data_IF_495179347005
#
_entry.id   IF_495179347005
#
_cell.length_a   1.000
_cell.length_b   1.000
_cell.length_c   1.000
_cell.angle_alpha   90.00
_cell.angle_beta   90.00
_cell.angle_gamma   90.00
#
_symmetry.space_group_name_H-M   'P 1'
#
loop_
_entity.id
_entity.type
_entity.pdbx_description
1 polymer ?
#
# COMPACT_ATOMS: atom_id res chain seq x y z
N UNK A 1 11.87 -19.88 14.83
CA UNK A 1 10.78 -18.94 15.19
C UNK A 1 11.04 -17.31 14.60
N UNK A 2 10.95 -17.68 13.21
CA UNK A 2 10.81 -16.41 11.97
C UNK A 2 10.06 -15.40 12.36
N UNK A 3 9.85 -14.49 13.10
CA UNK A 3 8.78 -12.95 12.91
C UNK A 3 8.14 -12.93 11.83
N UNK A 4 7.02 -13.07 11.58
CA UNK A 4 6.12 -12.53 10.45
C UNK A 4 6.44 -11.19 9.47
N UNK A 5 6.96 -10.62 10.61
CA UNK A 5 7.42 -9.13 10.21
C UNK A 5 8.33 -8.91 8.93
N UNK A 6 8.87 -9.87 8.34
CA UNK A 6 9.97 -9.88 7.47
C UNK A 6 9.43 -10.54 5.86
N UNK A 7 8.07 -11.01 5.91
CA UNK A 7 7.57 -11.83 4.84
C UNK A 7 6.79 -10.98 3.77
N UNK A 8 7.22 -10.51 2.61
CA UNK A 8 6.84 -10.04 2.25
C UNK A 8 5.27 -10.47 1.43
N UNK A 9 4.49 -9.56 1.43
CA UNK A 9 3.23 -9.98 1.01
C UNK A 9 2.79 -11.08 -0.53
N UNK A 10 1.82 -11.32 -0.61
CA UNK A 10 1.75 -11.98 -2.06
C UNK A 10 1.31 -11.08 -3.17
N UNK A 11 1.09 -10.20 -2.66
CA UNK A 11 0.26 -9.10 -3.98
C UNK A 11 1.44 -8.17 -4.38
N UNK A 12 2.40 -7.96 -3.63
CA UNK A 12 3.78 -7.47 -4.15
C UNK A 12 4.69 -8.48 -4.90
N UNK A 13 4.86 -9.52 -4.16
CA UNK A 13 5.84 -10.82 -5.06
C UNK A 13 5.17 -10.82 -6.66
N UNK A 14 3.64 -11.14 -6.95
CA UNK A 14 3.02 -11.63 -7.96
C UNK A 14 2.93 -10.21 -8.89
N UNK A 15 2.79 -8.77 -8.40
CA UNK A 15 3.32 -7.37 -8.84
C UNK A 15 5.27 -7.76 -9.57
N UNK A 16 5.95 -7.91 -8.41
CA UNK A 16 7.28 -7.91 -8.70
C UNK A 16 7.38 -8.82 -9.93
N UNK A 17 6.71 -9.82 -9.83
CA UNK A 17 7.41 -11.33 -10.81
C UNK A 17 7.00 -10.77 -11.83
N UNK A 18 5.75 -9.85 -12.42
CA UNK A 18 4.98 -9.51 -13.70
C UNK A 18 6.15 -8.07 -13.95
N UNK A 19 6.26 -7.66 -13.30
CA UNK A 19 7.23 -6.97 -13.78
C UNK A 19 9.18 -7.35 -14.18
N UNK A 20 9.42 -8.28 -13.23
CA UNK A 20 10.75 -9.03 -13.92
C UNK A 20 10.51 -9.94 -15.28
N UNK A 21 9.55 -9.94 -15.25
CA UNK A 21 8.87 -10.88 -16.50
C UNK A 21 8.71 -9.75 -17.65
N UNK A 22 8.66 -8.50 -17.21
CA UNK A 22 7.99 -7.41 -17.96
C UNK A 22 6.46 -7.56 -19.33
N UNK A 23 5.74 -8.27 -18.05
CA UNK A 23 4.35 -8.36 -18.65
C UNK A 23 3.63 -7.43 -18.25
N UNK A 24 2.12 -7.00 -18.66
CA UNK A 24 1.50 -6.05 -18.61
C UNK A 24 0.72 -7.21 -17.63
N UNK A 25 -0.46 -6.62 -16.72
CA UNK A 25 -1.56 -7.57 -16.03
C UNK A 25 -2.43 -8.38 -16.50
N UNK A 26 -2.86 -8.12 -18.15
CA UNK A 26 -2.97 -8.42 -18.85
C UNK A 26 -2.73 -10.16 -19.29
N UNK A 27 -1.58 -10.08 -19.70
CA UNK A 27 0.27 -10.98 -19.80
C UNK A 27 -0.10 -12.36 -18.83
N UNK A 28 0.29 -11.28 -17.67
CA UNK A 28 0.76 -12.53 -16.24
C UNK A 28 -0.42 -13.17 -15.79
N UNK A 29 -1.91 -12.10 -15.90
CA UNK A 29 -2.75 -13.13 -15.55
C UNK A 29 -3.10 -14.18 -16.68
N UNK A 30 -3.52 -13.84 -18.21
CA UNK A 30 -2.91 -15.31 -18.62
C UNK A 30 -2.45 -16.22 -18.48
N UNK A 31 -0.86 -16.20 -18.72
CA UNK A 31 -0.19 -17.16 -17.68
C UNK A 31 -0.36 -17.39 -16.36
N UNK A 32 -1.18 -17.42 -15.60
CA UNK A 32 -1.56 -17.95 -14.38
C UNK A 32 -2.67 -18.63 -14.80
N UNK A 33 -3.62 -18.46 -15.70
CA UNK A 33 -4.83 -18.98 -16.14
C UNK A 33 -5.96 -18.04 -15.52
N UNK A 34 -5.60 -17.10 -15.13
CA UNK A 34 -6.47 -16.19 -14.45
C UNK A 34 -7.32 -15.09 -15.64
N UNK A 35 -8.42 -14.61 -14.78
CA UNK A 35 -8.95 -13.22 -15.86
C UNK A 35 -7.89 -11.98 -14.94
N UNK A 36 -8.16 -11.25 -15.78
CA UNK A 36 -7.45 -9.75 -15.39
C UNK A 36 -8.07 -9.51 -14.19
N UNK A 37 -9.72 -9.48 -13.64
CA UNK A 37 -10.33 -8.97 -13.08
C UNK A 37 -9.71 -9.53 -11.77
N UNK A 38 -9.54 -11.43 -11.70
CA UNK A 38 -9.47 -11.84 -10.86
C UNK A 38 -8.12 -11.83 -10.11
N UNK A 39 -6.93 -11.48 -10.62
CA UNK A 39 -5.63 -11.28 -10.67
C UNK A 39 -5.48 -9.57 -10.18
N UNK A 40 -6.49 -8.85 -10.21
CA UNK A 40 -6.63 -7.39 -9.63
C UNK A 40 -6.78 -7.48 -8.33
N UNK A 41 -8.37 -8.35 -8.37
CA UNK A 41 -8.97 -8.71 -6.87
C UNK A 41 -7.63 -9.59 -5.94
N UNK A 42 -6.75 -10.05 -6.30
CA UNK A 42 -5.55 -10.80 -5.63
C UNK A 42 -4.52 -9.45 -5.28
N UNK A 43 -4.64 -8.70 -6.33
CA UNK A 43 -3.10 -7.85 -6.39
C UNK A 43 -3.87 -6.64 -4.89
N UNK A 44 -5.07 -5.90 -5.39
CA UNK A 44 -5.48 -4.46 -4.66
C UNK A 44 -6.87 -5.14 -3.68
N UNK A 45 -7.14 -6.21 -3.79
CA UNK A 45 -8.67 -6.36 -2.16
C UNK A 45 -7.77 -6.79 -1.27
N UNK A 46 -8.31 -6.79 0.03
CA UNK A 46 -8.48 -7.22 1.04
C UNK A 46 -9.03 -7.97 1.56
N UNK A 47 -8.73 -9.36 1.76
CA UNK A 47 -9.62 -10.92 1.91
C UNK A 47 -10.20 -11.04 0.97
N UNK A 48 -10.13 -10.79 -0.38
CA UNK A 48 -9.99 -11.44 -1.70
C UNK A 48 -8.93 -13.09 -1.66
N UNK A 49 -8.05 -13.09 -1.22
CA UNK A 49 -6.84 -13.63 -1.32
C UNK A 49 -7.15 -15.24 -0.43
N UNK A 50 -8.09 -14.72 0.48
CA UNK A 50 -8.38 -16.23 1.21
C UNK A 50 -9.43 -17.07 0.53
N UNK A 51 -9.79 -16.92 -0.35
CA UNK A 51 -10.22 -18.03 -1.62
C UNK A 51 -10.10 -18.26 -2.67
N UNK A 52 -8.28 -18.70 -2.46
CA UNK A 52 -8.00 -19.15 -3.98
C UNK A 52 -8.02 -20.66 -4.04
N UNK A 53 -8.00 -20.98 -5.40
CA UNK A 53 -8.47 -22.29 -5.90
C UNK A 53 -6.98 -22.73 -5.91
N UNK A 54 -6.76 -23.97 -5.15
CA UNK A 54 -5.65 -25.00 -5.37
C UNK A 54 -4.72 -24.94 -6.46
N UNK A 55 -5.31 -25.18 -7.55
CA UNK A 55 -5.01 -25.09 -8.68
C UNK A 55 -3.78 -23.80 -9.41
N UNK A 56 -4.55 -22.77 -8.40
CA UNK A 56 -4.06 -21.30 -8.63
C UNK A 56 -3.18 -21.18 -7.82
N UNK A 57 -3.26 -21.60 -6.59
CA UNK A 57 -2.10 -21.30 -5.62
C UNK A 57 -0.78 -22.07 -6.19
N UNK A 58 -1.00 -23.18 -6.45
CA UNK A 58 0.18 -24.32 -7.62
C UNK A 58 0.55 -23.50 -8.18
N UNK A 59 0.14 -23.02 -9.67
CA UNK A 59 0.91 -21.85 -10.33
C UNK A 59 1.32 -20.43 -9.76
N UNK A 60 0.63 -20.31 -8.97
CA UNK A 60 2.00 -18.82 -8.24
C UNK A 60 2.94 -19.47 -7.48
N UNK A 61 2.98 -20.58 -6.82
CA UNK A 61 3.96 -20.94 -6.10
C UNK A 61 4.88 -21.31 -7.15
N UNK A 62 4.49 -22.08 -8.31
CA UNK A 62 5.45 -22.15 -9.43
C UNK A 62 6.19 -21.24 -9.90
N UNK A 63 5.38 -19.89 -10.28
CA UNK A 63 6.15 -18.89 -10.76
C UNK A 63 7.19 -18.09 -9.97
N UNK A 64 6.80 -18.31 -8.10
CA UNK A 64 7.57 -17.52 -7.69
C UNK A 64 8.78 -18.03 -6.97
N UNK A 65 8.94 -19.59 -7.57
CA UNK A 65 9.56 -20.48 -6.85
C UNK A 65 9.58 -20.40 -5.29
N UNK A 66 8.15 -20.45 -4.64
CA UNK A 66 7.83 -20.86 -2.90
C UNK A 66 7.02 -22.11 -2.85
N UNK A 67 6.97 -22.41 -1.62
CA UNK A 67 5.58 -23.33 -1.87
C UNK A 67 4.67 -22.97 -1.91
N UNK A 68 3.42 -23.96 -1.78
CA UNK A 68 2.01 -23.49 -1.64
C UNK A 68 1.28 -22.99 -0.25
N UNK A 69 2.01 -23.73 0.55
CA UNK A 69 1.65 -22.86 2.08
C UNK A 69 2.01 -22.17 1.88
N UNK A 70 2.94 -21.94 1.73
CA UNK A 70 3.98 -20.19 2.00
C UNK A 70 3.11 -18.85 0.68
N UNK A 71 2.82 -19.69 -0.14
CA UNK A 71 1.65 -18.40 -0.78
C UNK A 71 0.26 -18.23 -0.15
N UNK A 72 -0.31 -19.48 0.46
CA UNK A 72 -1.32 -18.74 1.13
C UNK A 72 -1.03 -18.28 2.84
N UNK A 73 0.31 -18.40 3.31
CA UNK A 73 0.12 -17.55 4.49
C UNK A 73 0.62 -16.11 3.68
N UNK A 74 1.38 -15.77 2.96
CA UNK A 74 1.77 -14.35 2.41
C UNK A 74 0.34 -13.43 1.85
N UNK A 75 -0.58 -14.33 1.17
CA UNK A 75 -2.22 -14.25 0.71
C UNK A 75 -2.82 -13.68 1.56
N UNK A 76 -2.20 -13.83 3.05
CA UNK A 76 -3.37 -13.01 4.04
C UNK A 76 -1.99 -11.75 5.18
N UNK A 77 -0.83 -11.40 4.20
CA UNK A 77 -0.53 -10.49 4.86
C UNK A 77 -0.48 -9.38 3.81
N UNK A 78 -0.72 -7.99 4.31
CA UNK A 78 -0.76 -6.36 3.90
C UNK A 78 0.48 -5.62 3.83
N UNK A 79 0.99 -4.85 2.78
CA UNK A 79 1.90 -4.31 2.82
C UNK A 79 2.09 -3.14 4.02
N UNK A 80 3.28 -2.73 4.35
CA UNK A 80 3.21 -1.91 5.57
C UNK A 80 2.88 -0.31 4.66
N UNK A 81 2.41 0.73 5.37
CA UNK A 81 2.43 2.18 4.76
C UNK A 81 3.43 2.57 4.71
N UNK A 82 3.40 2.82 3.83
CA UNK A 82 4.91 3.78 3.23
C UNK A 82 4.81 5.38 2.11
N UNK A 83 5.98 5.70 1.91
CA UNK A 83 5.46 6.91 0.87
C UNK A 83 4.80 6.49 0.03
N UNK A 84 3.58 7.40 -0.41
CA UNK A 84 2.69 7.43 -1.80
C UNK A 84 3.96 7.16 -3.17
N UNK A 85 3.30 6.45 -3.75
CA UNK A 85 4.12 6.25 -5.20
C UNK A 85 4.17 7.99 -6.01
N UNK A 86 3.07 8.44 -6.15
CA UNK A 86 3.11 10.15 -7.01
C UNK A 86 4.48 10.41 -6.31
N UNK A 87 4.11 10.72 -4.69
CA UNK A 87 5.35 11.44 -3.86
C UNK A 87 6.84 10.76 -4.15
N UNK A 88 7.36 10.05 -4.18
CA UNK A 88 8.45 8.89 -4.18
C UNK A 88 8.63 9.47 -6.15
N UNK A 89 7.97 9.23 -7.03
CA UNK A 89 7.93 9.51 -8.48
C UNK A 89 8.69 10.58 -8.83
N UNK A 90 8.02 12.26 -8.11
CA UNK A 90 8.46 13.10 -8.16
C UNK A 90 9.99 13.62 -7.45
N UNK A 91 10.07 13.35 -6.18
CA UNK A 91 10.98 12.97 -5.11
C UNK A 91 12.36 12.81 -6.43
N UNK A 92 12.30 11.32 -7.50
CA UNK A 92 13.01 11.14 -8.03
C UNK A 92 13.20 11.68 -8.97
N UNK A 93 12.51 12.18 -9.54
CA UNK A 93 12.29 13.38 -11.34
C UNK A 93 13.13 14.05 -10.39
N UNK A 94 13.30 14.59 -9.51
CA UNK A 94 13.82 16.43 -9.20
C UNK A 94 15.26 16.04 -9.06
N UNK A 95 15.30 17.35 -9.93
CA UNK A 95 17.18 17.38 -10.60
C UNK A 95 17.40 16.49 -11.42
N UNK A 96 17.07 15.53 -12.07
CA UNK A 96 17.20 14.77 -12.85
C UNK A 96 16.20 14.44 -14.30
N UNK A 97 15.06 14.53 -14.69
CA UNK A 97 14.26 14.48 -15.21
C UNK A 97 13.05 15.33 -15.19
N UNK A 98 12.73 15.93 -16.26
CA UNK A 98 11.48 16.60 -16.20
C UNK A 98 10.07 15.60 -17.19
N UNK A 99 9.01 16.37 -17.06
CA UNK A 99 7.97 14.71 -16.99
C UNK A 99 7.82 14.45 -18.77
N UNK A 100 8.27 15.27 -19.62
CA UNK A 100 8.94 15.71 -21.04
C UNK A 100 9.85 14.36 -21.35
N UNK A 101 11.34 15.14 -20.83
CA UNK A 101 11.96 13.97 -20.74
C UNK A 101 11.97 11.98 -20.38
N UNK A 102 11.70 12.10 -18.69
CA UNK A 102 11.09 10.98 -18.52
C UNK A 102 9.90 10.18 -19.57
N UNK A 103 9.05 10.74 -20.41
CA UNK A 103 8.33 10.25 -21.04
C UNK A 103 8.69 9.67 -22.31
N UNK A 104 9.80 10.62 -22.58
CA UNK A 104 11.15 9.83 -23.99
C UNK A 104 11.42 8.37 -23.50
N UNK A 105 12.44 8.62 -21.77
CA UNK A 105 13.56 7.87 -21.59
C UNK A 105 12.27 6.03 -21.22
N UNK A 106 11.18 6.37 -21.11
CA UNK A 106 10.41 5.38 -20.01
C UNK A 106 9.14 5.07 -21.49
N UNK A 107 9.37 5.45 -22.29
CA UNK A 107 8.78 5.35 -23.40
C UNK A 107 6.51 5.00 -22.77
N UNK A 108 6.17 6.17 -22.28
CA UNK A 108 5.03 6.13 -21.31
C UNK A 108 4.45 7.63 -21.97
N UNK A 109 3.43 6.94 -21.96
CA UNK A 109 2.24 8.49 -22.17
C UNK A 109 2.40 9.85 -21.49
N UNK A 110 2.14 10.88 -22.15
CA UNK A 110 2.29 11.85 -21.52
C UNK A 110 1.22 11.90 -20.59
N UNK A 111 -0.24 11.49 -20.66
CA UNK A 111 -1.48 11.62 -19.91
C UNK A 111 -1.23 10.32 -19.51
N UNK A 112 -0.57 9.45 -19.49
CA UNK A 112 -0.25 8.41 -18.22
C UNK A 112 0.67 8.81 -17.37
N UNK A 113 2.14 9.68 -17.50
CA UNK A 113 2.81 10.03 -16.73
C UNK A 113 2.19 11.30 -15.84
N UNK A 114 1.29 12.16 -16.27
CA UNK A 114 0.57 12.73 -15.71
C UNK A 114 -0.36 12.44 -14.26
N UNK A 115 -1.11 11.13 -14.76
CA UNK A 115 -1.75 10.74 -13.80
C UNK A 115 -1.06 10.12 -12.53
N UNK A 116 0.48 9.64 -12.75
CA UNK A 116 0.98 8.99 -12.33
C UNK A 116 1.60 10.15 -11.13
N UNK A 117 2.01 10.78 -11.51
CA UNK A 117 2.67 12.06 -10.66
C UNK A 117 1.42 12.90 -9.68
N UNK A 118 0.18 12.53 -9.90
CA UNK A 118 -1.19 13.45 -9.64
C UNK A 118 -1.55 11.97 -8.45
N UNK A 119 -1.07 10.87 -8.48
CA UNK A 119 -1.42 10.25 -7.72
C UNK A 119 -2.96 9.79 -8.41
N UNK A 120 -3.44 9.53 -9.52
CA UNK A 120 -4.55 9.37 -9.89
C UNK A 120 -4.68 7.95 -10.45
N UNK A 121 -3.40 7.43 -10.90
CA UNK A 121 -3.21 5.96 -11.30
C UNK A 121 -2.50 5.41 -10.82
N UNK A 122 -1.87 4.46 -10.66
CA UNK A 122 -0.75 3.67 -10.64
C UNK A 122 0.15 3.35 -11.87
N UNK A 123 1.00 2.64 -12.07
CA UNK A 123 1.45 1.97 -13.55
C UNK A 123 1.19 0.92 -13.57
N UNK A 124 0.90 0.12 -14.54
CA UNK A 124 1.09 -1.36 -14.96
C UNK A 124 2.31 -1.90 -14.38
N UNK A 125 2.34 -3.44 -14.23
CA UNK A 125 3.95 -3.62 -14.37
C UNK A 125 4.65 -3.37 -15.20
N UNK A 126 4.58 -3.26 -16.55
CA UNK A 126 5.79 -3.12 -18.07
C UNK A 126 5.94 -1.61 -17.64
N UNK A 127 4.75 -0.60 -17.28
CA UNK A 127 5.15 0.65 -17.30
C UNK A 127 5.94 0.85 -16.13
N UNK A 128 6.05 0.07 -14.88
CA UNK A 128 6.59 0.32 -13.24
C UNK A 128 8.05 -0.48 -13.42
N UNK A 129 8.31 -1.24 -14.35
CA UNK A 129 9.92 -2.10 -14.76
C UNK A 129 10.37 -0.89 -15.47
N UNK A 130 9.74 -0.46 -16.38
CA UNK A 130 10.85 0.90 -17.36
C UNK A 130 11.16 1.66 -16.66
N UNK A 131 9.87 2.35 -15.56
CA UNK A 131 9.93 3.63 -14.84
C UNK A 131 11.54 2.92 -13.17
N UNK A 132 11.60 1.56 -12.78
CA UNK A 132 12.45 1.55 -12.24
C UNK A 132 13.66 1.56 -12.95
N UNK A 133 13.74 1.06 -13.97
CA UNK A 133 15.22 0.88 -14.85
C UNK A 133 15.01 2.43 -15.12
N UNK A 134 15.04 3.26 -15.63
CA UNK A 134 15.00 4.55 -15.68
C UNK A 134 15.24 5.69 -14.66
N UNK A 135 14.75 5.36 -13.54
CA UNK A 135 15.14 6.01 -12.46
C UNK A 135 16.63 5.61 -11.52
N UNK A 136 16.57 4.22 -12.32
CA UNK A 136 17.95 3.49 -11.52
C UNK A 136 17.06 3.32 -9.56
N UNK A 137 15.90 2.38 -9.98
CA UNK A 137 15.37 2.20 -8.55
C UNK A 137 15.24 0.49 -8.41
N UNK A 138 15.50 0.40 -6.97
CA UNK A 138 14.89 -1.29 -6.84
C UNK A 138 13.53 -1.44 -7.10
N UNK A 139 13.72 -2.18 -8.12
CA UNK A 139 12.26 -3.03 -8.78
C UNK A 139 11.20 -3.59 -7.93
N UNK A 140 11.71 -3.72 -6.52
CA UNK A 140 10.84 -4.42 -5.38
C UNK A 140 10.61 -3.36 -4.43
N UNK A 141 11.10 -2.49 -4.29
CA UNK A 141 10.68 -1.15 -3.85
C UNK A 141 9.69 -0.79 -4.41
N UNK A 142 10.02 -0.67 -6.12
CA UNK A 142 8.55 0.32 -6.55
C UNK A 142 7.23 -0.55 -6.52
N UNK A 143 7.47 -2.17 -6.69
CA UNK A 143 6.33 -3.07 -6.49
C UNK A 143 5.59 -2.48 -5.45
N UNK A 144 6.57 -2.16 -3.79
CA UNK A 144 5.81 -2.27 -2.87
C UNK A 144 5.36 -0.96 -2.83
N UNK A 145 5.75 0.21 -3.36
CA UNK A 145 5.02 1.17 -3.42
C UNK A 145 3.85 1.30 -4.08
N UNK A 146 3.82 0.79 -5.16
CA UNK A 146 2.45 1.06 -5.95
C UNK A 146 1.30 0.22 -5.11
N UNK A 147 2.03 -1.27 -4.83
CA UNK A 147 1.06 -1.83 -3.91
C UNK A 147 -0.08 -1.16 -3.08
N UNK A 148 1.04 -0.51 -1.96
CA UNK A 148 0.49 0.12 -1.14
C UNK A 148 -0.27 1.64 -1.61
N UNK A 149 0.40 2.00 -2.28
CA UNK A 149 -0.50 3.14 -3.05
C UNK A 149 -2.11 3.09 -3.61
N UNK A 150 -1.92 2.12 -4.34
CA UNK A 150 -3.32 1.05 -4.62
C UNK A 150 -4.59 0.46 -3.49
N UNK A 151 -4.13 0.10 -2.48
CA UNK A 151 -4.59 0.04 -1.25
C UNK A 151 -4.88 0.80 -0.45
N UNK A 152 -4.54 1.59 -0.49
CA UNK A 152 -4.63 3.06 0.57
C UNK A 152 -5.60 4.14 -0.46
N UNK A 153 -5.56 3.98 -1.48
CA UNK A 153 -6.60 4.62 -2.40
C UNK A 153 -8.13 3.83 -2.20
N UNK A 154 -8.07 2.62 -2.30
CA UNK A 154 -9.45 1.26 -2.07
C UNK A 154 -9.60 1.90 -0.89
N UNK A 155 -9.06 2.70 0.73
CA UNK A 155 -9.58 2.43 1.31
C UNK A 155 -9.35 1.69 2.47
N UNK A 156 -8.57 1.02 2.17
CA UNK A 156 -7.88 0.25 2.92
C UNK A 156 -6.90 0.58 4.08
N UNK A 157 -6.64 0.09 5.32
CA UNK A 157 -6.11 0.20 6.44
C UNK A 157 -4.85 -0.31 6.20
N UNK A 158 -3.45 0.22 6.25
CA UNK A 158 -2.31 -0.55 6.13
C UNK A 158 -1.69 -0.16 7.53
N UNK A 159 -0.86 -1.25 7.51
CA UNK A 159 0.10 -1.06 9.20
C UNK A 159 1.42 -0.46 9.26
N UNK A 160 1.47 0.41 9.77
CA UNK A 160 2.73 1.39 10.24
C UNK A 160 4.02 1.16 9.91
N UNK A 161 5.07 0.99 8.78
CA UNK A 161 6.45 0.02 8.75
C UNK A 161 6.76 0.22 10.19
N UNK A 162 7.42 -1.13 10.85
CA UNK A 162 7.83 -0.99 11.36
C UNK A 162 9.65 -0.10 12.21
N UNK A 163 9.01 0.66 12.83
CA UNK A 163 10.69 1.75 13.17
C UNK A 163 11.25 0.84 13.76
N UNK A 164 12.62 0.42 12.79
CA UNK A 164 13.83 -0.22 12.55
C UNK A 164 14.39 1.02 13.61
N UNK A 165 14.46 1.23 15.05
CA UNK A 165 15.62 2.26 15.02
C UNK A 165 17.02 2.25 15.18
N UNK A 166 16.68 3.25 14.10
CA UNK A 166 18.46 3.44 13.24
C UNK A 166 18.94 3.65 14.39
N UNK A 167 19.85 2.57 14.56
CA UNK A 167 20.77 2.37 15.62
C UNK A 167 21.76 3.90 15.48
N UNK A 168 21.57 5.06 15.95
CA UNK A 168 22.18 6.04 16.12
C UNK A 168 24.08 5.66 16.27
N UNK A 169 24.71 5.65 15.29
CA UNK A 169 26.13 5.01 15.44
C UNK A 169 26.26 5.66 17.37
N UNK A 170 26.66 4.52 18.23
CA UNK A 170 27.19 4.94 18.84
C UNK A 170 28.63 5.52 19.02
N UNK A 171 28.44 6.54 19.04
CA UNK A 171 29.78 7.49 18.83
C UNK A 171 30.96 6.61 19.95
N UNK A 172 32.29 6.20 19.70
CA UNK A 172 33.35 5.41 19.96
C UNK A 172 33.43 6.01 21.38
N UNK A 173 32.59 5.36 22.83
CA UNK A 173 32.81 5.87 23.55
C UNK A 173 34.50 5.87 24.43
N UNK A 174 35.35 6.96 24.98
CA UNK A 174 36.71 6.75 25.34
C UNK A 174 36.54 5.63 26.58
N UNK A 175 37.06 4.86 26.65
CA UNK A 175 37.86 4.12 28.40
C UNK A 175 38.25 5.68 29.08
N UNK A 176 37.89 4.72 30.33
CA UNK A 176 38.25 5.71 31.64
C UNK A 176 39.65 5.82 31.85
N UNK A 177 39.92 7.18 32.80
CA UNK A 177 40.86 7.48 34.19
C UNK A 177 41.24 8.91 34.28
N UNK A 178 41.47 9.36 35.51
CA UNK A 178 40.83 9.57 36.57
C UNK A 178 40.68 10.86 36.76
N UNK A 179 39.81 11.36 37.51
CA UNK A 179 39.90 12.89 38.39
C UNK A 179 41.07 13.34 39.01
N UNK A 180 41.38 14.57 38.96
CA UNK A 180 41.18 15.03 40.95
C UNK A 180 40.40 16.30 40.39
N UNK A 181 39.24 16.76 41.35
CA UNK A 181 38.91 17.25 42.14
C UNK A 181 39.04 19.05 41.82
N UNK A 182 37.92 19.48 41.27
CA UNK A 182 37.53 20.91 42.52
C UNK A 182 36.23 21.43 41.56
N UNK A 183 35.26 22.02 42.44
CA UNK A 183 33.95 22.58 43.14
C UNK A 183 34.91 24.39 43.03
N UNK A 184 33.87 25.20 43.35
CA UNK A 184 32.34 24.76 42.98
C UNK A 184 31.61 26.06 42.56
N UNK A 185 30.18 26.09 42.35
CA UNK A 185 29.24 27.25 42.71
C UNK A 185 28.49 27.84 41.45
N UNK A 186 26.93 28.05 41.21
CA UNK A 186 25.70 27.68 42.24
C UNK A 186 24.64 28.05 41.25
N UNK A 187 23.44 27.94 42.02
CA UNK A 187 22.03 28.25 41.63
C UNK A 187 21.51 28.31 40.12
N UNK A 188 20.24 28.01 39.93
CA UNK A 188 18.70 27.97 40.96
C UNK A 188 17.95 27.60 39.17
N UNK A 189 16.86 26.10 39.31
CA UNK A 189 15.45 26.76 40.13
C UNK A 189 14.87 26.61 38.61
N UNK A 190 13.95 25.73 38.74
CA UNK A 190 12.28 25.73 38.28
C UNK A 190 12.04 25.48 36.49
N UNK A 191 11.32 24.76 36.51
CA UNK A 191 9.81 24.98 35.69
C UNK A 191 8.80 23.86 34.75
N UNK A 192 8.38 23.16 35.70
CA UNK A 192 6.89 22.57 34.98
C UNK A 192 6.82 21.74 33.75
N UNK A 193 5.97 20.60 33.78
CA UNK A 193 4.81 20.22 32.81
C UNK A 193 3.63 21.06 32.67
N UNK A 194 3.34 21.16 31.08
CA UNK A 194 1.76 20.42 31.48
C UNK A 194 1.49 19.31 29.95
N UNK A 195 0.83 18.53 30.52
CA UNK A 195 -0.03 17.52 29.02
C UNK A 195 -1.13 18.36 29.02
N UNK A 196 -2.06 17.55 27.75
CA UNK A 196 -2.61 17.66 26.74
C UNK A 196 -4.26 18.06 27.04
N UNK A 197 -4.99 18.96 25.79
CA UNK A 197 -6.29 19.26 25.93
C UNK A 197 -6.58 19.52 24.55
N UNK A 198 -6.91 18.53 23.41
CA UNK A 198 -7.54 18.82 22.36
C UNK A 198 -8.67 17.85 22.61
N UNK A 199 -9.99 18.67 22.77
CA UNK A 199 -11.72 18.27 22.33
C UNK A 199 -11.91 18.60 20.59
N UNK A 200 -12.11 17.75 20.46
CA UNK A 200 -12.66 17.61 18.94
C UNK A 200 -13.54 16.68 18.74
N UNK A 201 -14.55 17.22 19.04
CA UNK A 201 -16.22 16.78 18.32
C UNK A 201 -16.38 17.54 17.14
N UNK A 202 -15.76 16.89 16.40
CA UNK A 202 -15.84 17.02 14.77
C UNK A 202 -16.47 15.72 14.56
N UNK A 203 -17.76 16.20 14.21
CA UNK A 203 -18.76 16.15 13.45
C UNK A 203 -18.98 14.21 13.04
N UNK A 204 -19.59 13.90 13.37
CA UNK A 204 -20.49 11.98 12.98
C UNK A 204 -21.73 12.43 12.23
N UNK A 205 -21.94 13.61 12.19
CA UNK A 205 -22.95 13.86 10.87
C UNK A 205 -22.20 14.09 9.47
N UNK A 206 -21.13 14.54 9.11
CA UNK A 206 -21.00 15.16 8.29
C UNK A 206 -19.72 13.74 7.99
N UNK A 207 -20.12 12.69 8.47
CA UNK A 207 -19.00 11.21 8.06
C UNK A 207 -20.44 10.33 7.82
N UNK A 208 -21.53 10.78 7.72
CA UNK A 208 -22.55 10.25 7.79
C UNK A 208 -23.64 10.12 6.61
N UNK A 209 -23.76 11.43 6.32
CA UNK A 209 -24.14 12.24 5.32
C UNK A 209 -23.09 12.04 3.67
N UNK A 210 -22.10 11.64 3.99
CA UNK A 210 -21.19 11.02 2.67
C UNK A 210 -21.30 9.87 2.28
N UNK A 211 -21.52 8.93 3.41
CA UNK A 211 -22.05 7.51 3.38
C UNK A 211 -23.40 7.10 2.63
N UNK A 212 -24.21 8.07 3.24
CA UNK A 212 -25.53 8.07 2.07
C UNK A 212 -25.41 8.37 1.13
N UNK A 213 -25.11 9.36 0.65
CA UNK A 213 -25.07 9.50 -0.98
C UNK A 213 -23.89 8.58 -1.82
N UNK A 214 -23.19 7.68 -1.37
CA UNK A 214 -22.35 6.79 -1.70
C UNK A 214 -23.39 5.63 -2.07
N UNK A 215 -23.69 5.27 -1.31
CA UNK A 215 -24.78 3.91 -0.90
C UNK A 215 -25.87 4.37 -2.00
N UNK A 216 -26.75 5.58 -2.34
CA UNK A 216 -27.65 5.66 -3.20
C UNK A 216 -27.14 5.39 -4.77
N UNK A 217 -25.54 5.87 -4.65
CA UNK A 217 -24.93 6.17 -6.03
C UNK A 217 -24.95 4.34 -6.36
N UNK A 218 -24.31 3.63 -5.15
CA UNK A 218 -24.11 2.25 -5.91
C UNK A 218 -25.48 1.45 -6.01
N UNK A 219 -26.39 2.00 -5.00
CA UNK A 219 -27.81 1.12 -5.03
C UNK A 219 -28.32 1.21 -6.32
N UNK A 220 -28.42 2.68 -7.40
CA UNK A 220 -28.43 2.91 -8.40
C UNK A 220 -28.03 2.13 -9.82
N UNK A 221 -27.04 1.65 -9.36
CA UNK A 221 -26.12 1.09 -10.62
C UNK A 221 -26.04 -0.29 -10.13
N UNK A 222 -27.13 -1.13 -9.65
CA UNK A 222 -27.68 -2.64 -9.36
C UNK A 222 -28.73 -2.75 -10.45
N UNK A 223 -28.53 -3.87 -11.04
CA UNK A 223 -29.48 -4.36 -12.47
C UNK A 223 -30.84 -4.57 -11.56
N UNK A 224 -31.87 -4.20 -12.23
CA UNK A 224 -33.41 -3.81 -12.03
C UNK A 224 -33.54 -4.93 -10.62
N UNK A 225 -33.67 -5.93 -10.69
CA UNK A 225 -33.87 -7.41 -10.06
C UNK A 225 -33.14 -7.06 -8.25
N UNK A 226 -31.99 -6.45 -8.70
CA UNK A 226 -31.02 -6.53 -7.69
C UNK A 226 -31.67 -5.26 -6.62
N UNK A 227 -32.01 -4.30 -7.21
CA UNK A 227 -32.81 -3.01 -6.64
C UNK A 227 -34.17 -3.72 -6.07
N UNK A 228 -34.89 -4.31 -6.68
CA UNK A 228 -35.95 -4.73 -6.32
C UNK A 228 -35.71 -5.59 -4.95
N UNK A 229 -34.88 -6.67 -4.99
CA UNK A 229 -34.60 -7.43 -3.86
C UNK A 229 -33.92 -6.93 -2.75
N UNK A 230 -33.24 -5.65 -2.43
CA UNK A 230 -32.91 -4.71 -1.52
C UNK A 230 -34.06 -3.92 -0.94
N UNK A 231 -34.74 -3.35 -1.64
CA UNK A 231 -35.87 -2.80 -1.28
C UNK A 231 -36.93 -3.57 -0.92
N UNK A 232 -36.89 -5.08 -0.91
CA UNK A 232 -37.98 -5.94 -0.40
C UNK A 232 -37.33 -6.32 0.68
N UNK A 233 -36.05 -6.53 0.83
CA UNK A 233 -35.54 -6.58 2.13
C UNK A 233 -35.44 -5.57 3.68
N UNK A 234 -35.57 -4.20 2.85
CA UNK A 234 -35.78 -3.36 4.23
C UNK A 234 -36.95 -2.97 4.33
N UNK A 235 -37.86 -3.19 3.16
CA UNK A 235 -39.29 -3.43 3.86
C UNK A 235 -39.61 -4.30 4.33
N UNK A 236 -38.88 -6.04 4.61
CA UNK A 236 -39.37 -6.88 5.81
C UNK A 236 -38.61 -7.51 7.13
N UNK A 237 -37.15 -5.90 6.93
CA UNK A 237 -36.47 -5.33 8.50
C UNK A 237 -37.67 -5.01 9.10
N UNK A 238 -38.46 -3.95 7.84
CA UNK A 238 -39.50 -2.80 8.64
C UNK A 238 -40.11 -3.12 9.14
N UNK A 239 -41.03 -4.64 9.13
CA UNK A 239 -42.15 -5.17 9.35
C UNK A 239 -41.81 -6.29 10.44
N UNK A 240 -40.59 -6.32 10.41
CA UNK A 240 -40.00 -7.50 11.64
C UNK A 240 -39.38 -6.67 12.86
N UNK A 241 -39.50 -5.56 12.71
CA UNK A 241 -38.95 -4.20 13.63
C UNK A 241 -40.33 -3.41 14.21
N UNK A 242 -41.18 -3.81 14.04
CA UNK A 242 -42.96 -3.33 14.81
C UNK A 242 -43.08 -4.43 15.22
#
# INVERSE_FOLDING_TARGET
MSTSDEKLPLSVLLFHAAMQRRMSLADFAAVLGLSVATLRSYLFEAGSRSRMRSKTVEQMAEILNIPANEVRERAELIPYDDQLFSEWLKAHMQGRFTRASLCTATKISDSAMKNYLNGQTTPDPDNAIRLAEVLDADSLTVARLIIASELRRRGVELPSAPRHERTVPVEPMPEPKPEPASTPTATTVDGATPTPKSDTVIDEATINAYNEQRLLNLWRRLHPQGRRATLTYIASLLAEGM
#
